data_IF_592379788804
#
_entry.id   IF_592379788804
#
_cell.length_a   1.000
_cell.length_b   1.000
_cell.length_c   1.000
_cell.angle_alpha   90.00
_cell.angle_beta   90.00
_cell.angle_gamma   90.00
#
_symmetry.space_group_name_H-M   'P 1'
#
loop_
_entity.id
_entity.type
_entity.pdbx_description
1 polymer ?
#
# COMPACT_ATOMS: atom_id res chain seq x y z
N UNK A 1 14.91 -6.00 -3.88
CA UNK A 1 14.15 -4.97 -3.43
C UNK A 1 12.61 -4.57 -2.99
N UNK A 2 13.09 -3.63 -1.42
CA UNK A 2 11.07 -4.32 -0.76
C UNK A 2 10.32 -3.52 -1.35
N UNK A 3 8.63 -4.05 -1.64
CA UNK A 3 7.89 -3.36 -2.10
C UNK A 3 6.54 -3.47 -0.88
N UNK A 4 6.04 -2.51 -0.52
CA UNK A 4 4.80 -2.21 0.21
C UNK A 4 3.75 -1.71 -0.81
N UNK A 5 2.83 -2.98 -0.18
CA UNK A 5 1.29 -3.21 -0.71
C UNK A 5 0.64 -1.88 0.16
N UNK A 6 -0.03 -1.36 -1.36
CA UNK A 6 -1.11 0.11 -0.64
C UNK A 6 -2.86 -0.97 -0.44
N UNK A 7 -3.31 0.00 0.14
CA UNK A 7 -4.82 -0.58 0.88
C UNK A 7 -5.81 -0.83 -0.28
N UNK A 8 -5.13 0.27 -1.35
CA UNK A 8 -6.00 -1.26 -2.90
C UNK A 8 -5.88 -2.36 -3.14
N UNK A 9 -4.67 -2.80 -3.14
CA UNK A 9 -3.88 -3.81 -3.44
C UNK A 9 -4.47 -5.24 -2.66
N UNK A 10 -5.13 -4.68 -1.07
CA UNK A 10 -5.80 -5.83 -0.35
C UNK A 10 -7.10 -5.78 -0.76
N UNK A 11 -7.58 -4.55 -1.14
CA UNK A 11 -9.29 -4.66 -1.43
C UNK A 11 -9.33 -5.50 -2.86
N UNK A 12 -8.65 -4.94 -3.99
CA UNK A 12 -8.75 -5.61 -5.31
C UNK A 12 -8.39 -7.22 -5.54
N UNK A 13 -7.37 -7.86 -4.35
CA UNK A 13 -7.39 -8.72 -4.06
C UNK A 13 -8.69 -10.19 -3.50
N UNK A 14 -9.06 -9.29 -2.14
CA UNK A 14 -9.79 -9.47 -1.64
C UNK A 14 -11.11 -9.68 -2.43
N UNK A 15 -11.14 -9.02 -3.47
CA UNK A 15 -12.91 -8.29 -4.66
C UNK A 15 -12.31 -9.59 -5.40
N UNK A 16 -11.54 -9.88 -5.40
CA UNK A 16 -11.11 -11.18 -6.82
C UNK A 16 -10.78 -10.65 -8.33
N UNK A 17 -10.27 -8.86 -7.68
CA UNK A 17 -9.80 -8.84 -9.60
C UNK A 17 -8.69 -9.37 -10.18
N UNK A 18 -8.67 -9.83 -11.43
CA UNK A 18 -7.36 -10.40 -11.64
C UNK A 18 -6.04 -10.05 -11.92
N UNK A 19 -5.86 -8.57 -12.20
CA UNK A 19 -4.80 -7.59 -12.16
C UNK A 19 -4.19 -7.52 -11.14
N UNK A 20 -5.01 -7.44 -10.00
CA UNK A 20 -4.74 -7.71 -8.50
C UNK A 20 -3.59 -9.18 -8.34
N UNK A 21 -4.74 -10.14 -8.53
CA UNK A 21 -4.09 -11.65 -8.43
C UNK A 21 -2.53 -11.72 -9.19
N UNK A 22 -2.61 -11.26 -10.66
CA UNK A 22 -1.65 -11.36 -11.16
C UNK A 22 -0.35 -10.74 -10.61
N UNK A 23 -0.90 -9.67 -10.53
CA UNK A 23 0.51 -8.53 -9.91
C UNK A 23 0.87 -9.38 -8.29
N UNK A 24 0.08 -9.83 -7.43
CA UNK A 24 0.73 -10.37 -6.39
C UNK A 24 1.81 -11.52 -6.77
N UNK A 25 0.53 -12.10 -7.68
CA UNK A 25 1.72 -13.50 -8.26
C UNK A 25 3.12 -13.21 -8.61
N UNK A 26 3.36 -12.43 -9.66
CA UNK A 26 4.33 -11.68 -9.77
C UNK A 26 5.26 -10.83 -9.00
N UNK A 27 4.92 -10.58 -7.46
CA UNK A 27 5.28 -10.04 -6.51
C UNK A 27 6.39 -10.80 -5.88
N UNK A 28 5.49 -12.18 -5.32
CA UNK A 28 6.01 -13.20 -4.76
C UNK A 28 6.89 -13.73 -5.08
N UNK A 29 7.09 -13.86 -6.53
CA UNK A 29 8.17 -14.52 -7.42
C UNK A 29 9.41 -13.39 -7.47
N UNK A 30 9.01 -12.31 -7.17
CA UNK A 30 10.35 -11.25 -7.68
C UNK A 30 10.88 -10.55 -6.59
N UNK A 31 9.81 -10.22 -5.76
CA UNK A 31 10.44 -9.42 -4.59
C UNK A 31 11.12 -9.86 -3.60
N UNK A 32 11.89 -9.35 -3.17
CA UNK A 32 12.70 -9.92 -1.91
C UNK A 32 12.01 -10.14 -0.37
N UNK A 33 11.56 -8.40 -0.66
CA UNK A 33 10.73 -8.47 0.49
C UNK A 33 9.25 -7.74 0.37
N UNK A 34 8.22 -8.61 0.91
CA UNK A 34 7.19 -8.09 0.41
C UNK A 34 6.13 -7.97 1.65
N UNK A 35 5.92 -6.55 2.03
CA UNK A 35 5.58 -5.57 3.03
C UNK A 35 3.88 -5.42 2.94
N UNK A 36 3.62 -4.96 4.71
CA UNK A 36 2.20 -4.00 4.74
C UNK A 36 2.32 -3.60 5.71
N UNK A 37 1.97 -2.58 6.21
CA UNK A 37 2.13 -1.44 7.17
C UNK A 37 0.84 -1.42 7.80
N UNK A 38 0.68 -1.29 8.98
CA UNK A 38 -0.39 -0.55 10.45
C UNK A 38 -1.52 0.00 9.24
N UNK A 39 -1.18 1.51 8.98
CA UNK A 39 -1.92 1.98 8.70
C UNK A 39 -3.10 0.73 7.09
N UNK A 40 -2.43 0.49 6.69
CA UNK A 40 -2.87 -0.56 5.57
C UNK A 40 -3.73 -1.44 6.01
N UNK A 41 -3.28 -2.26 6.80
CA UNK A 41 -4.26 -3.28 7.62
C UNK A 41 -5.08 -2.59 8.25
N UNK A 42 -5.49 -1.56 9.23
CA UNK A 42 -6.40 -0.74 9.70
C UNK A 42 -7.46 -0.42 8.87
N UNK A 43 -7.33 0.35 7.34
CA UNK A 43 -8.25 0.90 6.44
C UNK A 43 -8.68 -0.58 5.87
N UNK A 44 -8.25 -1.34 5.55
CA UNK A 44 -8.68 -2.40 4.55
C UNK A 44 -9.61 -3.09 5.85
N UNK A 45 -9.08 -3.46 7.00
CA UNK A 45 -10.08 -3.92 8.22
C UNK A 45 -11.27 -3.55 8.43
N UNK A 46 -11.34 -1.73 8.05
CA UNK A 46 -12.69 -0.74 8.30
C UNK A 46 -13.70 -1.01 7.62
N UNK A 47 -13.81 -1.86 6.49
CA UNK A 47 -14.86 -2.18 6.15
C UNK A 47 -14.94 -3.36 5.35
N UNK A 48 -15.73 -3.56 4.31
CA UNK A 48 -16.24 -5.05 3.83
C UNK A 48 -16.63 -5.95 4.71
N UNK A 49 -17.07 -7.06 3.98
CA UNK A 49 -17.88 -8.56 4.26
C UNK A 49 -16.83 -9.21 4.80
N UNK A 50 -17.28 -10.21 5.96
CA UNK A 50 -15.99 -11.18 6.47
C UNK A 50 -15.84 -11.80 5.37
N UNK A 51 -16.28 -12.01 3.99
CA UNK A 51 -15.00 -12.80 3.27
C UNK A 51 -14.11 -12.39 3.01
N UNK A 52 -14.70 -10.94 2.37
CA UNK A 52 -13.33 -9.80 2.03
C UNK A 52 -12.19 -10.02 2.95
N UNK A 53 -12.52 -9.57 4.34
CA UNK A 53 -11.79 -9.45 5.44
C UNK A 53 -10.61 -10.55 6.19
N UNK A 54 -11.61 -12.16 5.87
CA UNK A 54 -10.75 -13.14 5.29
C UNK A 54 -9.58 -13.44 4.76
N UNK A 55 -9.86 -13.14 3.48
CA UNK A 55 -8.77 -13.12 2.23
C UNK A 55 -8.09 -12.12 2.40
N UNK A 56 -8.37 -11.01 3.26
CA UNK A 56 -7.50 -9.92 3.48
C UNK A 56 -6.81 -10.51 4.27
N UNK A 57 -6.43 -10.96 5.52
CA UNK A 57 -6.11 -11.83 6.76
C UNK A 57 -5.31 -12.61 6.07
N UNK A 58 -5.41 -13.64 5.57
CA UNK A 58 -4.80 -14.37 4.92
C UNK A 58 -3.69 -13.84 3.55
N UNK A 59 -3.41 -12.94 3.05
CA UNK A 59 -2.72 -12.27 2.43
C UNK A 59 -1.83 -11.38 3.61
N UNK A 60 -1.99 -10.59 4.18
CA UNK A 60 -1.42 -10.18 5.28
C UNK A 60 -0.70 -11.43 6.13
N UNK A 61 -1.23 -12.40 6.23
CA UNK A 61 -0.22 -13.66 7.04
C UNK A 61 0.59 -13.94 5.85
N UNK A 62 0.87 -13.87 4.66
CA UNK A 62 1.91 -14.50 3.68
C UNK A 62 2.79 -12.87 3.19
N UNK A 63 2.78 -12.18 3.92
CA UNK A 63 3.71 -10.98 3.69
C UNK A 63 4.54 -10.61 5.11
N UNK A 64 5.18 -9.63 5.32
CA UNK A 64 5.71 -8.85 6.62
C UNK A 64 4.37 -8.20 6.93
N UNK A 65 4.88 -7.81 7.75
CA UNK A 65 4.45 -6.76 8.88
C UNK A 65 5.11 -5.36 9.36
N UNK A 66 4.72 -4.73 9.04
CA UNK A 66 5.94 -3.24 9.33
C UNK A 66 5.04 -2.17 10.16
N UNK A 67 5.83 -1.79 11.50
CA UNK A 67 4.72 -0.83 11.74
C UNK A 67 5.58 0.56 11.21
N UNK A 68 4.55 1.62 11.74
CA UNK A 68 5.22 2.97 11.35
C UNK A 68 5.98 3.34 12.69
N UNK A 69 7.11 3.75 12.21
CA UNK A 69 8.15 4.40 13.08
C UNK A 69 8.02 5.69 13.45
N UNK A 70 8.53 6.26 14.13
CA UNK A 70 8.32 7.48 14.63
C UNK A 70 8.74 8.88 13.32
N UNK A 71 9.54 8.62 12.44
CA UNK A 71 10.38 8.73 11.45
C UNK A 71 9.58 9.20 10.26
N UNK A 72 8.85 7.57 10.38
CA UNK A 72 7.99 7.84 9.03
C UNK A 72 6.74 8.21 9.34
N UNK A 73 6.50 8.74 11.10
CA UNK A 73 5.07 9.53 11.01
C UNK A 73 5.34 11.02 10.91
N UNK A 74 6.37 11.68 11.17
CA UNK A 74 6.51 12.74 11.00
C UNK A 74 7.23 13.02 9.55
N UNK A 75 7.77 12.74 8.56
CA UNK A 75 7.98 12.58 7.55
C UNK A 75 6.20 12.70 6.37
N UNK A 76 5.34 11.93 7.04
CA UNK A 76 4.05 11.84 6.96
C UNK A 76 3.90 13.24 6.42
N UNK A 77 3.65 13.88 8.22
CA UNK A 77 3.02 14.94 8.58
C UNK A 77 3.51 16.11 7.82
N UNK A 78 4.93 15.99 7.61
CA UNK A 78 5.40 17.33 7.08
C UNK A 78 5.14 17.22 5.38
N UNK A 79 4.84 15.97 4.72
CA UNK A 79 4.50 15.63 3.19
C UNK A 79 2.91 16.32 3.34
N UNK A 80 2.11 15.97 3.87
CA UNK A 80 1.00 16.50 4.30
C UNK A 80 0.45 18.04 4.27
N UNK A 81 1.49 18.73 5.29
CA UNK A 81 1.68 20.18 5.49
C UNK A 81 2.21 20.85 3.99
N UNK A 82 2.90 20.17 3.36
CA UNK A 82 3.63 21.47 2.43
C UNK A 82 3.05 21.03 1.24
N UNK A 83 1.78 20.37 0.99
CA UNK A 83 0.90 20.25 0.03
C UNK A 83 -0.02 21.47 0.50
N UNK A 84 0.13 22.00 1.34
CA UNK A 84 -0.64 23.64 1.43
C UNK A 84 -2.37 23.53 0.54
N UNK A 85 -2.16 24.59 -0.29
CA UNK A 85 -3.75 24.70 -0.47
C UNK A 85 -4.50 23.93 -1.57
N UNK A 86 -3.97 22.64 -1.89
CA UNK A 86 -3.92 21.90 -2.93
C UNK A 86 -4.51 20.98 -2.13
N UNK A 87 -4.75 21.13 -0.35
CA UNK A 87 -5.41 20.29 0.49
C UNK A 87 -4.26 18.90 0.71
N UNK A 88 -4.74 18.71 2.17
CA UNK A 88 -3.42 17.38 2.24
C UNK A 88 -4.20 15.89 1.60
N UNK A 89 -2.90 15.13 1.30
CA UNK A 89 -3.07 13.99 1.29
C UNK A 89 -3.71 13.18 2.46
N UNK A 90 -4.78 12.14 2.13
CA UNK A 90 -5.14 11.24 2.85
C UNK A 90 -4.22 10.99 4.10
N UNK A 91 -4.59 10.75 5.10
CA UNK A 91 -3.77 10.44 6.29
C UNK A 91 -2.80 8.83 6.24
N UNK A 92 -3.93 8.25 5.80
CA UNK A 92 -3.09 6.68 4.94
C UNK A 92 -2.32 6.83 4.17
N UNK A 93 -2.31 7.36 3.22
CA UNK A 93 -1.57 7.28 1.75
C UNK A 93 0.05 7.73 2.73
N UNK A 94 -0.58 9.09 3.20
CA UNK A 94 1.27 9.58 3.70
C UNK A 94 1.69 8.77 4.45
N UNK A 95 0.74 8.30 5.43
CA UNK A 95 1.69 7.03 6.53
C UNK A 95 2.14 5.93 5.45
N UNK A 96 1.52 5.45 4.64
CA UNK A 96 2.20 4.64 3.78
C UNK A 96 3.05 5.06 2.94
N UNK A 97 3.51 6.50 2.03
CA UNK A 97 4.56 6.40 1.38
C UNK A 97 5.96 6.89 2.78
N UNK A 98 5.63 7.33 3.67
CA UNK A 98 6.24 7.63 5.11
C UNK A 98 7.43 6.35 5.47
N UNK A 99 6.48 5.09 5.47
CA UNK A 99 6.77 4.25 5.52
C UNK A 99 7.90 3.69 4.45
N UNK A 100 7.33 3.63 3.22
CA UNK A 100 8.09 3.36 2.05
C UNK A 100 9.45 4.07 1.85
N UNK A 101 9.02 5.42 2.61
CA UNK A 101 10.32 6.51 2.49
C UNK A 101 11.45 5.77 3.48
N UNK A 102 11.38 5.82 4.49
CA UNK A 102 12.02 5.05 5.60
C UNK A 102 12.48 4.15 5.48
N UNK A 103 12.13 3.09 4.65
CA UNK A 103 12.81 1.20 4.66
C UNK A 103 12.90 1.27 2.84
N UNK A 104 12.87 2.44 1.97
CA UNK A 104 13.93 2.41 0.77
C UNK A 104 12.69 1.85 -0.33
N UNK A 105 11.25 1.36 0.35
CA UNK A 105 10.31 0.83 -0.91
C UNK A 105 9.80 1.31 -1.76
N UNK A 106 9.16 0.75 -2.01
CA UNK A 106 8.20 1.16 -3.82
C UNK A 106 6.77 0.48 -3.14
N UNK A 107 6.17 1.43 -3.68
CA UNK A 107 4.41 1.38 -3.12
C UNK A 107 4.09 0.90 -4.20
N UNK A 108 3.39 -0.57 -4.18
CA UNK A 108 2.48 -0.85 -4.98
C UNK A 108 0.97 -0.72 -5.15
N UNK A 109 0.58 0.13 -6.15
CA UNK A 109 -0.63 0.57 -6.04
C UNK A 109 -1.43 0.69 -7.61
N UNK A 110 -3.03 0.31 -7.10
CA UNK A 110 -3.67 0.79 -8.26
C UNK A 110 -3.34 2.39 -8.69
N UNK A 111 -3.72 3.16 -8.16
CA UNK A 111 -3.38 4.96 -7.68
C UNK A 111 -2.44 5.26 -7.95
N UNK A 112 -1.17 5.09 -8.61
CA UNK A 112 0.18 6.11 -8.79
C UNK A 112 0.29 6.99 -8.20
N UNK A 113 -0.80 8.55 -8.60
CA UNK A 113 -0.68 10.01 -8.44
C UNK A 113 -0.02 10.26 -7.40
N UNK A 114 -0.75 9.79 -6.64
CA UNK A 114 -0.58 10.87 -5.00
C UNK A 114 1.04 10.28 -4.57
N UNK A 115 1.19 9.00 -4.74
CA UNK A 115 2.71 8.39 -4.51
C UNK A 115 3.86 9.43 -4.75
N UNK A 116 3.41 9.18 -6.44
CA UNK A 116 4.49 9.63 -7.20
C UNK A 116 4.80 11.47 -6.86
N UNK A 117 3.46 12.07 -6.42
CA UNK A 117 3.37 13.42 -6.15
C UNK A 117 4.51 13.32 -4.81
N UNK A 118 4.21 12.39 -4.07
CA UNK A 118 5.21 12.76 -2.36
C UNK A 118 6.35 12.47 -3.07
N UNK A 119 6.83 11.89 -3.92
CA UNK A 119 8.51 11.73 -3.97
C UNK A 119 8.84 10.08 -3.90
N UNK A 120 7.44 9.39 -3.52
CA UNK A 120 8.75 7.74 -3.34
C UNK A 120 8.23 6.77 -4.81
N UNK A 121 8.71 5.55 -4.56
CA UNK A 121 9.07 5.05 -5.68
C UNK A 121 7.23 4.44 -5.92
N UNK A 122 7.25 4.36 -7.09
CA UNK A 122 6.17 3.46 -7.42
C UNK A 122 5.85 2.27 -8.22
N UNK A 123 5.25 1.40 -7.90
CA UNK A 123 5.19 0.23 -9.00
C UNK A 123 3.06 0.39 -9.51
N UNK A 124 2.52 0.50 -10.25
CA UNK A 124 1.45 0.44 -10.74
C UNK A 124 1.06 -0.86 -11.48
N UNK A 125 -0.21 -1.28 -11.31
CA UNK A 125 -1.48 -1.90 -11.58
C UNK A 125 -2.59 -1.67 -12.01
N UNK A 126 -2.80 -2.69 -12.98
CA UNK A 126 -4.36 -2.64 -13.29
C UNK A 126 -5.27 -3.46 -12.74
N UNK A 127 -6.42 -3.04 -11.38
CA UNK A 127 -7.35 -4.00 -11.35
C UNK A 127 -7.65 -5.20 -11.89
N UNK A 128 -8.19 -4.71 -13.19
CA UNK A 128 -8.90 -5.17 -14.40
C UNK A 128 -7.98 -6.06 -15.48
N UNK A 129 -7.10 -5.79 -15.25
CA UNK A 129 -6.04 -6.04 -16.81
C UNK A 129 -5.88 -7.57 -16.80
N UNK A 130 -6.41 -8.28 -17.77
CA UNK A 130 -5.80 -9.95 -18.24
C UNK A 130 -4.78 -10.25 -17.22
N UNK A 131 -4.85 -11.82 -16.78
CA UNK A 131 -3.69 -12.28 -16.39
C UNK A 131 -2.73 -12.66 -17.19
#
# INVERSE_FOLDING_TARGET
MPRILDTTMLIDYANGRLGAGAMLERLFAEADDLLVCDAVVAEAFSKGTDHERRSIASLIDAVEYVSTSPAAAKWAGEARRLRGAAGPWTLGDAIIAGVAWSLGATVVTRNPDDFVRMGVPVLAYEADAPA
#
